data_IF_301371692220
#
_entry.id   IF_301371692220
#
_cell.length_a   1.000
_cell.length_b   1.000
_cell.length_c   1.000
_cell.angle_alpha   90.00
_cell.angle_beta   90.00
_cell.angle_gamma   90.00
#
_symmetry.space_group_name_H-M   'P 1'
#
loop_
_entity.id
_entity.type
_entity.pdbx_description
1 polymer ?
#
# COMPACT_ATOMS: atom_id res chain seq x y z
N UNK A 1 5.69 -44.32 42.73
CA UNK A 1 5.11 -44.62 41.49
C UNK A 1 3.98 -43.13 41.51
N UNK A 2 4.57 -42.05 40.95
CA UNK A 2 4.19 -40.60 40.98
C UNK A 2 4.41 -40.54 39.38
N UNK A 3 3.78 -40.56 38.49
CA UNK A 3 2.34 -40.42 37.78
C UNK A 3 2.49 -39.37 36.94
N UNK A 4 2.06 -39.82 35.75
CA UNK A 4 2.29 -38.84 34.48
C UNK A 4 1.84 -37.51 34.77
N UNK A 5 1.03 -37.00 35.43
CA UNK A 5 -0.03 -35.97 35.88
C UNK A 5 0.95 -34.72 35.96
N UNK A 6 2.13 -34.08 36.76
CA UNK A 6 2.46 -33.47 36.67
C UNK A 6 3.46 -32.76 35.19
N UNK A 7 3.61 -33.32 34.76
CA UNK A 7 4.26 -33.47 33.52
C UNK A 7 2.80 -32.71 32.48
N UNK A 8 1.83 -33.22 32.67
CA UNK A 8 0.82 -32.22 31.65
C UNK A 8 0.21 -31.73 32.18
N UNK A 9 0.35 -31.10 33.81
CA UNK A 9 0.07 -29.77 34.20
C UNK A 9 1.01 -28.78 33.51
N UNK A 10 2.45 -28.60 33.95
CA UNK A 10 3.48 -27.92 33.26
C UNK A 10 3.34 -27.78 32.00
N UNK A 11 3.28 -28.36 31.20
CA UNK A 11 2.79 -28.20 29.13
C UNK A 11 1.25 -27.69 29.43
N UNK A 12 0.41 -27.50 30.23
CA UNK A 12 -0.52 -26.80 29.90
C UNK A 12 -0.63 -25.46 30.65
N UNK A 13 0.32 -25.11 31.52
CA UNK A 13 0.58 -24.25 32.45
C UNK A 13 1.57 -23.20 30.79
N UNK A 14 2.58 -24.06 30.35
CA UNK A 14 3.39 -23.55 29.18
C UNK A 14 2.93 -23.16 27.94
N UNK A 15 1.68 -24.22 27.25
CA UNK A 15 0.55 -23.54 26.38
C UNK A 15 -0.42 -22.63 26.59
N UNK A 16 -1.12 -22.59 27.80
CA UNK A 16 -1.91 -21.09 28.32
C UNK A 16 -0.44 -19.67 28.51
N UNK A 17 0.60 -19.79 28.53
CA UNK A 17 1.46 -18.64 28.79
C UNK A 17 1.74 -18.56 27.35
N UNK A 18 2.14 -19.50 26.69
CA UNK A 18 2.54 -19.00 25.20
C UNK A 18 0.91 -18.37 23.99
N UNK A 19 -0.13 -19.11 24.75
CA UNK A 19 -1.55 -18.62 23.91
C UNK A 19 -2.32 -17.52 24.29
N UNK A 20 -1.69 -16.70 25.96
CA UNK A 20 -1.62 -15.74 26.11
C UNK A 20 -0.75 -14.58 25.80
N UNK A 21 0.91 -15.18 25.35
CA UNK A 21 1.37 -14.41 24.66
C UNK A 21 1.23 -14.01 23.22
N UNK A 22 0.63 -15.22 22.30
CA UNK A 22 0.10 -14.74 20.84
C UNK A 22 -0.85 -14.32 20.57
N UNK A 23 -2.32 -13.88 21.69
CA UNK A 23 -2.98 -13.33 21.81
C UNK A 23 -3.04 -11.74 21.68
N UNK A 24 -1.95 -11.82 23.43
CA UNK A 24 -1.44 -10.39 23.56
C UNK A 24 -0.49 -9.27 22.07
N UNK A 25 0.16 -10.46 21.21
CA UNK A 25 0.96 -9.60 20.21
C UNK A 25 -0.21 -9.31 19.18
N UNK A 26 -1.33 -10.00 18.67
CA UNK A 26 -2.36 -9.79 17.76
C UNK A 26 -2.99 -8.70 18.54
N UNK A 27 -3.49 -8.62 19.73
CA UNK A 27 -4.10 -7.70 20.24
C UNK A 27 -3.44 -6.13 20.20
N UNK A 28 -2.22 -6.05 20.73
CA UNK A 28 -1.35 -5.20 20.10
C UNK A 28 -1.04 -4.70 18.87
N UNK A 29 -0.81 -5.05 17.92
CA UNK A 29 -1.09 -4.96 16.51
C UNK A 29 -2.07 -4.04 16.09
N UNK A 30 -3.26 -4.41 16.52
CA UNK A 30 -4.53 -3.84 16.33
C UNK A 30 -4.87 -2.38 17.14
N UNK A 31 -4.30 -2.75 18.58
CA UNK A 31 -4.16 -1.57 19.27
C UNK A 31 -3.22 0.15 18.38
N UNK A 32 -2.04 -0.83 17.98
CA UNK A 32 -0.56 0.21 17.40
C UNK A 32 -1.42 1.06 16.38
N UNK A 33 -1.72 0.06 15.43
CA UNK A 33 -2.77 0.57 14.16
C UNK A 33 -3.69 1.61 14.34
N UNK A 34 -4.69 1.55 15.17
CA UNK A 34 -5.48 2.28 15.94
C UNK A 34 -5.28 3.64 16.74
N UNK A 35 -4.25 3.20 17.13
CA UNK A 35 -3.42 4.49 18.23
C UNK A 35 -2.87 5.14 16.98
N UNK A 36 -2.27 5.05 16.20
CA UNK A 36 -1.33 5.46 14.65
C UNK A 36 -2.33 6.34 14.32
N UNK A 37 -3.46 6.09 13.69
CA UNK A 37 -4.90 6.77 13.13
C UNK A 37 -5.07 7.56 13.87
N UNK A 38 -5.33 6.97 14.89
CA UNK A 38 -6.22 8.56 15.60
C UNK A 38 -5.30 9.60 16.02
N UNK A 39 -4.02 9.91 16.04
CA UNK A 39 -3.18 10.88 15.87
C UNK A 39 -2.61 11.98 14.35
N UNK A 40 -2.83 10.73 13.33
CA UNK A 40 -2.74 11.63 12.16
C UNK A 40 -3.78 12.35 11.99
N UNK A 41 -3.78 13.85 11.32
CA UNK A 41 -4.55 14.42 10.42
C UNK A 41 -5.70 13.75 9.69
N UNK A 42 -7.03 13.85 9.92
CA UNK A 42 -8.07 12.70 9.21
C UNK A 42 -7.56 13.81 7.73
N UNK A 43 -7.38 14.63 7.27
CA UNK A 43 -6.98 14.96 5.89
C UNK A 43 -6.15 13.88 4.88
N UNK A 44 -5.30 13.17 5.50
CA UNK A 44 -4.84 12.02 5.47
C UNK A 44 -4.88 10.81 5.36
N UNK A 45 -6.22 10.59 5.89
CA UNK A 45 -6.63 8.99 5.98
C UNK A 45 -7.13 8.26 4.22
N UNK A 46 -6.82 8.05 3.94
CA UNK A 46 -7.26 7.80 2.32
C UNK A 46 -7.65 6.53 2.88
N UNK A 47 -7.44 5.48 3.16
CA UNK A 47 -7.88 3.99 4.02
C UNK A 47 -8.73 4.01 5.24
N UNK A 48 -9.89 2.47 4.55
CA UNK A 48 -10.41 2.13 5.51
C UNK A 48 -10.28 1.07 5.74
N UNK A 49 -10.66 0.41 6.94
CA UNK A 49 -10.54 -1.27 7.52
C UNK A 49 -11.80 -1.66 7.63
N UNK A 50 -12.06 -2.97 7.28
CA UNK A 50 -13.20 -4.04 6.83
C UNK A 50 -14.19 -3.47 8.32
N UNK A 51 -13.71 -2.85 9.13
CA UNK A 51 -13.75 -3.11 10.50
C UNK A 51 -15.43 -1.18 10.58
N UNK A 52 -14.39 -0.59 9.41
CA UNK A 52 -15.14 0.41 9.40
C UNK A 52 -15.92 0.56 8.18
N UNK A 53 -16.22 -0.37 7.38
CA UNK A 53 -17.54 -0.89 6.84
C UNK A 53 -18.75 -1.36 7.48
N UNK A 54 -19.60 -0.23 7.98
CA UNK A 54 -20.68 -0.68 8.59
C UNK A 54 -21.76 -0.46 7.68
N UNK A 55 -23.01 -0.78 7.58
CA UNK A 55 -23.98 -0.81 6.59
C UNK A 55 -24.69 1.23 7.12
N UNK A 56 -24.69 1.97 6.24
CA UNK A 56 -25.18 3.09 6.53
C UNK A 56 -23.99 3.86 7.15
N UNK A 57 -22.93 3.64 7.22
CA UNK A 57 -21.72 4.68 7.98
C UNK A 57 -21.57 5.53 6.83
N UNK A 58 -21.01 6.99 7.15
CA UNK A 58 -20.36 7.59 6.03
C UNK A 58 -19.13 7.86 6.68
N UNK A 59 -18.35 7.46 6.10
CA UNK A 59 -17.03 7.91 6.25
C UNK A 59 -16.53 8.93 5.19
N UNK A 60 -15.82 9.53 6.13
CA UNK A 60 -15.57 11.33 5.40
C UNK A 60 -13.63 10.28 4.33
N UNK A 61 -13.95 10.77 2.94
CA UNK A 61 -12.48 10.66 2.59
C UNK A 61 -11.84 11.98 2.12
N UNK A 62 -10.99 11.78 2.51
CA UNK A 62 -10.01 13.30 2.22
C UNK A 62 -9.19 13.02 1.41
N UNK A 63 -9.46 14.32 0.27
CA UNK A 63 -8.27 14.32 -1.02
C UNK A 63 -7.59 15.35 -1.07
N UNK A 64 -6.01 15.18 -0.60
CA UNK A 64 -5.37 16.27 -0.68
C UNK A 64 -5.40 16.96 -1.68
N UNK A 65 -6.08 18.65 -1.35
CA UNK A 65 -5.84 19.58 -2.53
C UNK A 65 -4.62 19.79 -3.10
N UNK A 66 -4.27 19.27 -4.03
CA UNK A 66 -3.30 19.35 -4.65
C UNK A 66 -3.24 21.10 -5.22
N UNK A 67 -2.21 21.68 -4.60
CA UNK A 67 -1.93 22.99 -4.85
C UNK A 67 -1.24 22.96 -6.60
N UNK A 68 -2.03 23.81 -7.45
CA UNK A 68 -1.64 23.90 -8.90
C UNK A 68 -0.59 24.48 -8.76
N UNK A 69 0.01 25.52 -8.04
CA UNK A 69 1.32 26.18 -8.08
C UNK A 69 2.20 24.71 -7.35
N UNK A 70 1.96 23.89 -6.51
CA UNK A 70 2.80 22.97 -5.97
C UNK A 70 3.12 21.12 -7.20
N UNK A 71 1.92 21.05 -7.87
CA UNK A 71 2.16 19.64 -8.27
C UNK A 71 1.35 20.69 -9.74
N UNK A 72 2.29 20.17 -11.25
CA UNK A 72 2.23 20.38 -12.30
C UNK A 72 0.55 19.89 -12.54
N UNK A 73 -0.17 20.85 -13.22
CA UNK A 73 -1.43 19.92 -13.95
C UNK A 73 -0.65 18.58 -14.64
N UNK A 74 -1.73 17.71 -14.76
CA UNK A 74 -1.74 16.56 -15.54
C UNK A 74 -2.03 17.18 -17.21
N UNK A 75 -1.00 16.53 -18.21
CA UNK A 75 -1.59 16.82 -19.27
C UNK A 75 -2.72 17.19 -19.88
N UNK A 76 -3.29 17.64 -21.09
CA UNK A 76 -4.05 18.33 -21.53
C UNK A 76 -4.43 16.40 -22.33
N UNK A 77 -5.91 15.76 -22.33
CA UNK A 77 -5.95 14.76 -23.40
C UNK A 77 -5.44 14.54 -24.57
N UNK A 78 -5.70 15.84 -25.14
CA UNK A 78 -5.37 15.96 -26.60
C UNK A 78 -3.62 15.44 -26.64
N UNK A 79 -3.12 16.29 -25.97
CA UNK A 79 -1.73 16.49 -25.65
C UNK A 79 -0.94 14.60 -25.05
N UNK A 80 -1.64 14.45 -24.05
CA UNK A 80 -1.06 13.38 -23.58
C UNK A 80 -1.50 11.69 -24.84
N UNK A 81 -2.63 12.02 -26.01
CA UNK A 81 -2.67 11.44 -26.77
C UNK A 81 -2.00 10.88 -28.12
N UNK A 82 -1.08 12.51 -28.05
CA UNK A 82 -0.20 12.29 -28.85
C UNK A 82 1.04 12.32 -28.73
N UNK A 83 1.67 12.04 -27.36
CA UNK A 83 2.75 11.32 -27.22
C UNK A 83 2.37 9.77 -26.95
N UNK A 84 3.63 8.77 -27.66
CA UNK A 84 3.26 7.38 -27.90
C UNK A 84 3.83 6.65 -26.77
N UNK A 85 3.19 6.79 -25.66
CA UNK A 85 4.04 6.12 -24.52
C UNK A 85 4.17 4.47 -24.62
N UNK A 86 4.91 3.82 -25.18
CA UNK A 86 5.46 2.40 -24.80
C UNK A 86 7.14 2.19 -25.34
N UNK A 87 6.71 1.02 -24.83
CA UNK A 87 8.79 0.58 -24.42
C UNK A 87 9.18 0.40 -25.92
N UNK A 88 8.73 0.29 -26.77
CA UNK A 88 8.70 0.42 -28.20
C UNK A 88 10.18 2.08 -28.61
N UNK A 89 9.09 2.74 -27.63
CA UNK A 89 9.05 4.18 -28.22
C UNK A 89 9.72 5.20 -27.30
N UNK A 90 11.05 4.28 -26.32
CA UNK A 90 11.37 4.65 -24.97
C UNK A 90 12.55 5.91 -25.50
N UNK A 91 13.45 5.71 -26.48
CA UNK A 91 14.09 6.32 -27.04
C UNK A 91 13.69 7.95 -27.46
N UNK A 92 12.61 7.77 -28.14
CA UNK A 92 11.85 9.14 -28.06
C UNK A 92 10.79 9.79 -27.01
N UNK A 93 10.74 9.57 -26.47
CA UNK A 93 9.97 9.68 -25.04
C UNK A 93 11.22 10.53 -24.17
N UNK A 94 12.77 9.49 -24.00
CA UNK A 94 13.57 10.56 -23.32
C UNK A 94 14.16 11.56 -24.45
N UNK A 95 14.17 11.96 -25.29
CA UNK A 95 14.44 12.87 -26.15
C UNK A 95 13.22 13.74 -25.71
N UNK A 96 11.94 13.74 -25.82
CA UNK A 96 11.03 14.46 -25.23
C UNK A 96 11.00 15.10 -24.18
N UNK A 97 11.23 13.95 -23.15
CA UNK A 97 11.19 14.97 -22.15
C UNK A 97 12.47 15.17 -21.29
N UNK A 98 13.50 15.15 -22.31
CA UNK A 98 14.86 15.26 -22.06
C UNK A 98 15.86 14.96 -20.98
N UNK A 99 15.04 13.47 -20.68
CA UNK A 99 16.38 12.77 -19.66
C UNK A 99 17.08 12.14 -20.35
N UNK A 100 18.26 12.02 -19.13
CA UNK A 100 19.46 11.67 -19.60
C UNK A 100 18.88 10.14 -19.18
N UNK A 101 20.05 8.98 -20.16
CA UNK A 101 19.37 7.42 -20.61
C UNK A 101 19.34 6.97 -18.86
N UNK A 102 20.54 7.30 -17.95
CA UNK A 102 21.19 6.53 -16.81
C UNK A 102 20.17 7.17 -15.76
N UNK A 103 19.49 8.43 -15.71
CA UNK A 103 18.47 8.87 -14.66
C UNK A 103 17.94 8.38 -14.05
N UNK A 104 17.32 8.31 -12.77
CA UNK A 104 16.51 8.05 -11.83
C UNK A 104 15.14 8.00 -12.69
N UNK A 105 14.95 8.60 -12.85
CA UNK A 105 13.27 9.10 -13.65
C UNK A 105 13.32 8.17 -15.26
N UNK A 106 14.35 8.27 -16.07
CA UNK A 106 14.39 7.48 -17.20
C UNK A 106 14.08 6.04 -16.92
N UNK A 107 14.64 5.55 -15.83
CA UNK A 107 14.60 3.82 -15.34
C UNK A 107 13.66 3.91 -14.73
N UNK A 108 12.88 4.77 -14.49
CA UNK A 108 11.08 5.19 -13.82
C UNK A 108 10.36 4.84 -14.68
N UNK A 109 10.35 5.45 -15.75
CA UNK A 109 9.76 5.72 -17.33
C UNK A 109 9.87 3.99 -17.41
N UNK A 110 11.02 3.30 -17.64
CA UNK A 110 11.57 2.54 -18.61
C UNK A 110 10.60 1.34 -17.62
N UNK A 111 11.07 0.86 -16.52
CA UNK A 111 10.38 0.00 -15.55
C UNK A 111 9.01 0.15 -15.88
N UNK A 112 8.20 1.39 -15.84
CA UNK A 112 6.81 1.28 -16.09
C UNK A 112 6.22 1.16 -17.33
N UNK A 113 6.72 1.67 -18.37
CA UNK A 113 5.83 0.56 -19.39
C UNK A 113 6.75 -0.54 -19.80
N UNK A 114 7.49 -0.80 -19.44
CA UNK A 114 7.49 -2.59 -19.33
C UNK A 114 6.49 -3.19 -18.12
N UNK A 115 5.97 -2.75 -17.36
CA UNK A 115 4.97 -2.93 -17.10
C UNK A 115 3.30 -2.80 -17.46
N UNK A 116 3.10 -2.22 -18.03
CA UNK A 116 2.16 -1.64 -18.68
C UNK A 116 1.99 -2.58 -20.29
N UNK A 117 3.20 -2.25 -20.61
CA UNK A 117 3.18 -3.22 -22.18
C UNK A 117 3.57 -5.05 -21.87
N UNK A 118 3.29 -5.02 -20.44
CA UNK A 118 2.75 -6.68 -20.38
C UNK A 118 1.37 -6.83 -20.11
N UNK A 119 1.26 -8.25 -21.02
CA UNK A 119 -0.19 -8.82 -21.30
C UNK A 119 -0.72 -8.62 -20.04
N UNK A 120 -1.94 -8.24 -19.64
CA UNK A 120 -2.80 -8.73 -18.58
C UNK A 120 -2.52 -10.05 -18.00
N UNK A 121 -2.33 -10.35 -16.44
CA UNK A 121 -2.36 -11.63 -16.46
C UNK A 121 -3.68 -11.79 -15.82
N UNK A 122 -4.61 -12.07 -17.30
CA UNK A 122 -6.15 -12.69 -16.78
C UNK A 122 -6.00 -14.20 -16.07
N UNK A 123 -5.95 -14.30 -14.99
CA UNK A 123 -6.32 -15.33 -14.20
C UNK A 123 -7.40 -14.58 -12.74
N UNK A 124 -8.56 -14.10 -13.49
CA UNK A 124 -9.38 -13.94 -12.59
C UNK A 124 -10.32 -15.11 -12.89
#
# INVERSE_FOLDING_TARGET
>A
MMGLGFSAWNLFVSLLFLCAQVLSKNLHDSHLISSYMNHMDPSVIVFFTLKDLKNGETTPVYFFKRDPYIYPQALPREEADSIPFSLKQLPYLFQFFSFSDDSPLAKAMEGTLNHCDRRPNSKF
#
